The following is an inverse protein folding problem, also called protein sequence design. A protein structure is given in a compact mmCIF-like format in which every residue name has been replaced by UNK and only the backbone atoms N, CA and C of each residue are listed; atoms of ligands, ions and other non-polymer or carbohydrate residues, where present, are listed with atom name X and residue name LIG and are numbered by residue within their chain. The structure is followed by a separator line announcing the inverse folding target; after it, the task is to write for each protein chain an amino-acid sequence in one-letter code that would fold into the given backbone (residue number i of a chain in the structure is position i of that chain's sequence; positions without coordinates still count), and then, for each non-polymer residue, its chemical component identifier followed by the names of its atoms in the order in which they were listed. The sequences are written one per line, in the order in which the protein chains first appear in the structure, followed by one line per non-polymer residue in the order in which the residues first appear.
data_IF_351353860975
#
_entry.id   IF_351353860975
#
_cell.length_a   1.000
_cell.length_b   1.000
_cell.length_c   1.000
_cell.angle_alpha   90.00
_cell.angle_beta   90.00
_cell.angle_gamma   90.00
#
_symmetry.space_group_name_H-M   'P 1'
#
loop_
_entity.id
_entity.type
_entity.pdbx_description
1 polymer ?
#
# COMPACT_ATOMS: atom_id res chain seq x y z
N UNK A 1 -33.01 0.06 24.01
CA UNK A 1 -33.73 -0.20 22.78
C UNK A 1 -32.74 0.51 21.38
N UNK A 2 -32.03 1.49 22.16
CA UNK A 2 -30.77 2.11 20.96
C UNK A 2 -29.85 1.04 20.88
N UNK A 3 -29.39 0.16 21.94
CA UNK A 3 -28.17 -0.54 21.78
C UNK A 3 -28.24 -1.98 20.64
N UNK A 4 -29.51 -1.97 20.85
CA UNK A 4 -30.17 -3.42 20.29
C UNK A 4 -30.09 -2.57 18.87
N UNK A 5 -30.81 -1.61 18.51
CA UNK A 5 -30.73 -1.31 17.15
C UNK A 5 -29.22 -1.14 16.47
N UNK A 6 -28.33 -1.20 17.24
CA UNK A 6 -26.72 -1.26 16.73
C UNK A 6 -26.20 -2.41 16.27
N UNK A 7 -26.56 -4.02 16.72
CA UNK A 7 -26.30 -4.93 16.85
C UNK A 7 -25.88 -5.09 15.07
N UNK A 8 -26.96 -4.81 14.18
CA UNK A 8 -26.65 -5.05 12.57
C UNK A 8 -26.17 -4.64 12.20
N UNK A 9 -25.40 -2.86 12.70
CA UNK A 9 -23.90 -2.14 12.31
C UNK A 9 -22.66 -2.23 13.41
N UNK A 10 -22.73 -3.38 14.11
CA UNK A 10 -21.61 -3.87 14.61
C UNK A 10 -20.48 -4.64 13.69
N UNK A 11 -21.37 -5.55 12.98
CA UNK A 11 -20.41 -5.90 11.76
C UNK A 11 -19.43 -5.46 10.53
N UNK A 12 -20.31 -4.40 10.69
CA UNK A 12 -19.37 -3.47 9.65
C UNK A 12 -18.28 -2.53 10.62
N UNK A 13 -18.12 -2.99 11.68
CA UNK A 13 -17.21 -2.25 12.63
C UNK A 13 -15.49 -3.72 12.91
N UNK A 14 -15.66 -4.96 12.14
CA UNK A 14 -15.29 -6.08 12.65
C UNK A 14 -14.91 -6.74 10.90
N UNK A 15 -14.75 -5.73 9.89
CA UNK A 15 -14.08 -5.35 8.78
C UNK A 15 -12.94 -5.27 9.27
N UNK A 16 -11.70 -6.16 9.38
CA UNK A 16 -10.05 -6.12 9.43
C UNK A 16 -10.00 -5.25 7.89
N UNK A 17 -10.18 -4.73 7.08
CA UNK A 17 -10.10 -3.68 6.01
C UNK A 17 -8.56 -2.93 6.72
N UNK A 18 -8.04 -2.97 5.80
CA UNK A 18 -6.69 -1.93 5.97
C UNK A 18 -7.12 -0.73 6.22
N UNK A 19 -6.17 0.17 7.12
CA UNK A 19 -6.52 1.19 8.06
C UNK A 19 -6.87 2.24 7.40
N UNK A 20 -6.42 2.84 6.23
CA UNK A 20 -7.23 3.56 5.30
C UNK A 20 -8.78 3.33 4.65
N UNK A 21 -8.84 1.88 4.51
CA UNK A 21 -10.17 1.16 4.36
C UNK A 21 -11.51 1.07 5.25
N UNK A 22 -10.89 1.35 6.18
CA UNK A 22 -12.13 1.37 7.49
C UNK A 22 -12.30 2.78 7.75
N UNK A 23 -11.42 3.54 7.88
CA UNK A 23 -11.91 5.12 8.29
C UNK A 23 -12.79 5.43 7.43
N UNK A 24 -13.31 5.68 6.05
CA UNK A 24 -14.43 5.48 5.23
C UNK A 24 -15.87 4.95 5.58
N UNK A 25 -15.67 3.58 6.42
CA UNK A 25 -17.05 3.07 7.14
C UNK A 25 -17.02 3.41 8.60
N UNK A 26 -16.33 3.90 9.17
CA UNK A 26 -16.13 4.24 10.69
C UNK A 26 -16.62 5.19 11.37
N UNK A 27 -16.40 6.46 10.02
CA UNK A 27 -16.92 7.89 10.49
C UNK A 27 -18.45 8.07 10.76
N UNK A 28 -18.93 8.27 10.50
CA UNK A 28 -20.39 7.98 10.85
C UNK A 28 -20.52 7.15 12.32
N UNK A 29 -20.49 6.06 12.15
CA UNK A 29 -20.68 5.42 13.74
C UNK A 29 -19.75 6.06 14.77
N UNK A 30 -18.53 6.34 14.40
CA UNK A 30 -17.74 6.73 15.35
C UNK A 30 -18.42 8.01 16.53
N UNK A 31 -19.10 9.23 15.77
CA UNK A 31 -19.95 9.87 16.44
C UNK A 31 -20.44 9.49 17.55
N UNK A 32 -21.08 8.29 17.07
CA UNK A 32 -22.51 7.93 18.62
C UNK A 32 -21.52 6.95 19.18
N UNK A 33 -20.47 6.24 18.54
CA UNK A 33 -19.94 5.70 19.48
C UNK A 33 -18.77 6.55 20.69
N UNK A 34 -18.44 7.76 20.19
CA UNK A 34 -17.93 8.76 21.03
C UNK A 34 -18.37 9.52 21.92
N UNK A 35 -20.09 9.56 21.29
CA UNK A 35 -21.19 9.96 22.33
C UNK A 35 -21.67 9.58 23.84
N UNK A 36 -21.77 7.98 23.51
CA UNK A 36 -21.91 7.08 24.11
C UNK A 36 -20.68 6.78 25.37
N UNK A 37 -19.65 6.67 25.00
CA UNK A 37 -18.12 6.59 25.52
C UNK A 37 -18.31 7.72 26.29
N UNK A 38 -18.05 8.81 25.93
CA UNK A 38 -18.48 9.75 27.27
C UNK A 38 -19.62 10.01 27.78
N UNK A 39 -20.48 9.31 27.84
CA UNK A 39 -21.66 9.36 28.71
C UNK A 39 -21.63 8.14 29.61
N UNK A 40 -20.81 7.18 29.14
CA UNK A 40 -20.33 5.79 30.38
C UNK A 40 -19.20 6.59 31.00
N UNK A 41 -18.50 7.16 30.84
CA UNK A 41 -17.01 8.05 31.68
C UNK A 41 -17.58 9.07 32.46
N UNK A 42 -18.95 9.64 32.35
CA UNK A 42 -19.50 10.80 32.98
C UNK A 42 -20.78 9.93 34.06
N UNK A 43 -20.63 8.26 33.62
CA UNK A 43 -21.57 7.81 34.69
C UNK A 43 -21.07 7.00 35.74
N UNK A 44 -19.88 6.61 35.04
CA UNK A 44 -19.23 5.85 36.11
C UNK A 44 -17.85 6.39 36.93
N UNK A 45 -17.47 7.38 36.92
CA UNK A 45 -16.48 8.43 37.12
C UNK A 45 -16.89 9.40 37.43
N UNK A 46 -16.35 10.25 38.91
CA UNK A 46 -16.29 11.21 39.06
C UNK A 46 -16.62 12.39 37.94
N UNK A 47 -16.88 13.82 38.39
CA UNK A 47 -16.48 14.72 37.71
C UNK A 47 -15.51 15.27 37.01
N UNK A 48 -14.66 15.24 37.99
CA UNK A 48 -13.18 15.69 37.89
C UNK A 48 -12.43 14.57 36.88
N UNK A 49 -12.35 13.06 37.64
CA UNK A 49 -11.83 12.09 36.79
C UNK A 49 -12.69 12.12 35.51
N UNK A 50 -13.67 12.26 35.50
CA UNK A 50 -14.06 11.86 33.78
C UNK A 50 -13.90 13.24 33.05
N UNK A 51 -13.94 14.71 33.52
CA UNK A 51 -13.35 15.47 32.77
C UNK A 51 -11.53 14.79 32.45
N UNK A 52 -10.78 14.61 32.81
CA UNK A 52 -9.18 14.31 32.99
C UNK A 52 -9.22 12.83 31.83
N UNK A 53 -10.15 11.63 32.10
CA UNK A 53 -9.99 10.47 31.21
C UNK A 53 -10.52 11.44 29.75
N UNK A 54 -11.58 12.44 29.30
CA UNK A 54 -11.86 13.15 28.38
C UNK A 54 -10.92 13.88 27.66
N UNK A 55 -10.48 14.13 28.46
CA UNK A 55 -9.08 15.27 28.23
C UNK A 55 -8.03 14.45 27.45
N UNK A 56 -7.83 13.15 27.86
CA UNK A 56 -6.43 12.62 27.54
C UNK A 56 -7.00 11.75 26.45
N UNK A 57 -8.11 11.30 26.27
CA UNK A 57 -9.34 10.22 25.03
C UNK A 57 -9.38 11.54 23.94
N UNK A 58 -9.56 12.70 24.20
CA UNK A 58 -9.30 13.49 23.05
C UNK A 58 -8.03 14.57 22.67
N UNK A 59 -7.10 14.07 23.46
CA UNK A 59 -5.46 14.30 23.12
C UNK A 59 -4.90 13.02 22.01
N UNK A 60 -5.53 11.82 22.66
CA UNK A 60 -4.98 10.53 22.06
C UNK A 60 -5.77 10.69 20.60
N UNK A 61 -6.69 11.35 20.64
CA UNK A 61 -7.49 11.29 19.25
C UNK A 61 -6.96 12.02 18.24
N UNK A 62 -6.65 13.35 18.77
CA UNK A 62 -5.59 14.43 17.79
C UNK A 62 -4.41 14.20 17.64
N UNK A 63 -3.72 12.87 18.52
CA UNK A 63 -2.25 12.16 17.65
C UNK A 63 -2.79 11.29 16.97
N UNK A 64 -3.90 10.56 17.41
CA UNK A 64 -3.27 9.44 16.14
C UNK A 64 -4.07 10.05 14.64
N UNK A 65 -4.98 11.41 14.55
CA UNK A 65 -5.18 11.89 13.52
C UNK A 65 -3.97 12.29 12.91
N UNK A 66 -3.12 13.20 13.46
CA UNK A 66 -1.89 13.93 12.70
C UNK A 66 -1.03 12.45 12.48
N UNK A 67 -1.32 11.51 12.97
CA UNK A 67 -0.23 10.36 12.46
C UNK A 67 -1.10 10.08 11.19
N UNK A 68 -1.83 9.77 11.19
CA UNK A 68 -2.90 9.59 9.63
C UNK A 68 -2.66 10.59 8.86
N UNK A 69 -2.93 11.54 9.35
CA UNK A 69 -2.64 13.00 8.28
C UNK A 69 -1.48 12.82 7.47
N UNK A 70 0.15 12.47 8.52
CA UNK A 70 1.12 12.51 7.66
C UNK A 70 1.18 11.16 6.99
N UNK A 71 0.48 9.84 7.41
CA UNK A 71 0.62 9.06 6.72
C UNK A 71 0.03 9.00 5.07
N UNK A 72 -1.17 9.59 4.77
CA UNK A 72 -1.71 10.41 3.65
C UNK A 72 -0.80 11.38 2.94
N UNK A 73 -0.65 11.94 3.84
CA UNK A 73 1.00 13.49 2.76
C UNK A 73 1.89 12.53 2.06
N UNK A 74 2.50 11.70 3.06
CA UNK A 74 3.49 10.79 2.53
C UNK A 74 2.87 9.46 1.32
N UNK A 75 1.80 9.01 1.31
CA UNK A 75 1.26 8.21 0.37
C UNK A 75 0.55 8.97 -1.24
N UNK A 76 0.40 10.47 -0.40
CA UNK A 76 0.21 11.04 -2.04
C UNK A 76 1.69 11.77 -2.23
N UNK A 77 2.37 12.05 -1.27
CA UNK A 77 3.84 12.60 -1.91
C UNK A 77 4.43 11.43 -3.19
N UNK A 78 4.86 10.58 -2.50
CA UNK A 78 5.41 9.22 -3.32
C UNK A 78 4.53 8.52 -4.22
N UNK A 79 3.47 9.14 -4.49
CA UNK A 79 2.38 8.71 -5.27
C UNK A 79 2.61 9.58 -6.68
N UNK A 80 2.63 10.95 -6.28
CA UNK A 80 3.15 12.38 -7.00
C UNK A 80 4.39 12.26 -7.48
N UNK A 81 5.47 11.19 -7.11
CA UNK A 81 6.63 11.51 -7.56
C UNK A 81 6.36 10.63 -8.82
N UNK A 82 6.07 8.87 -8.33
CA UNK A 82 6.19 8.02 -9.29
C UNK A 82 5.75 7.98 -10.55
N UNK A 83 4.38 8.98 -10.41
CA UNK A 83 3.75 9.35 -11.64
C UNK A 83 4.44 10.22 -12.47
N UNK A 84 5.43 11.13 -11.75
CA UNK A 84 6.17 12.47 -12.13
C UNK A 84 7.56 11.59 -12.94
N UNK A 85 8.01 10.67 -12.03
CA UNK A 85 9.14 10.35 -12.55
C UNK A 85 8.98 9.07 -13.63
N UNK A 86 8.19 8.86 -14.19
CA UNK A 86 7.62 8.00 -15.29
C UNK A 86 8.25 8.29 -16.39
N UNK A 87 9.08 7.31 -17.10
CA UNK A 87 9.51 8.03 -18.20
C UNK A 87 10.01 6.72 -19.80
N UNK A 88 9.39 5.92 -19.32
CA UNK A 88 9.33 4.60 -19.84
C UNK A 88 7.74 4.53 -21.43
N UNK A 89 7.48 5.20 -21.50
CA UNK A 89 6.18 5.37 -22.37
C UNK A 89 6.94 4.80 -23.37
N UNK A 90 7.55 4.72 -24.01
CA UNK A 90 8.05 4.67 -25.56
C UNK A 90 8.85 2.92 -25.38
N UNK A 91 8.51 2.45 -24.34
CA UNK A 91 9.26 0.57 -24.53
C UNK A 91 8.35 0.34 -24.70
N UNK A 92 8.61 -1.22 -25.34
CA UNK A 92 7.55 -2.40 -26.19
C UNK A 92 6.84 -2.85 -24.62
N UNK A 93 8.07 -3.21 -23.70
CA UNK A 93 7.41 -4.26 -22.71
C UNK A 93 7.81 -3.27 -21.43
N UNK A 94 7.57 -3.43 -20.20
CA UNK A 94 7.83 -2.89 -18.98
C UNK A 94 7.81 -3.85 -17.54
N UNK A 95 8.06 -4.38 -17.57
CA UNK A 95 8.01 -5.08 -15.86
C UNK A 95 8.43 -4.28 -14.86
N UNK A 96 7.42 -4.41 -13.30
CA UNK A 96 7.59 -3.50 -12.20
C UNK A 96 7.86 -4.69 -11.71
N UNK A 97 9.17 -4.76 -10.94
CA UNK A 97 9.50 -5.91 -9.95
C UNK A 97 8.58 -5.93 -9.06
N UNK A 98 8.41 -4.21 -8.18
CA UNK A 98 7.90 -3.63 -6.90
C UNK A 98 7.23 -2.80 -7.01
N UNK A 99 5.90 -2.30 -6.88
CA UNK A 99 5.35 -0.94 -6.74
C UNK A 99 5.30 -1.05 -5.34
N UNK A 100 5.10 0.14 -4.50
CA UNK A 100 4.45 0.71 -3.42
C UNK A 100 3.21 0.51 -3.71
N UNK A 101 2.30 -0.04 -3.02
CA UNK A 101 1.03 -0.10 -2.77
C UNK A 101 -0.10 0.58 -1.40
N UNK A 102 0.99 0.48 0.00
CA UNK A 102 0.29 1.33 1.16
C UNK A 102 1.63 1.79 1.72
N UNK A 103 1.25 2.91 2.42
CA UNK A 103 1.80 3.72 3.35
C UNK A 103 1.22 3.63 4.58
N UNK A 104 1.63 2.93 5.56
CA UNK A 104 1.32 2.53 6.85
C UNK A 104 -0.55 1.79 6.74
N UNK A 105 -0.83 1.27 5.93
CA UNK A 105 -2.15 0.92 5.44
C UNK A 105 -2.97 1.57 4.66
N UNK A 106 -2.31 3.37 4.20
CA UNK A 106 -3.06 3.94 3.53
C UNK A 106 -2.46 3.87 2.27
N UNK A 107 -3.88 3.58 1.13
CA UNK A 107 -3.42 2.92 -0.25
C UNK A 107 -2.99 4.02 -1.28
N UNK A 108 -1.93 4.01 -2.08
CA UNK A 108 -1.06 4.85 -2.70
C UNK A 108 -1.98 4.73 -4.27
N UNK A 109 -2.26 3.70 -4.50
CA UNK A 109 -3.23 3.21 -6.16
C UNK A 109 -4.73 2.52 -5.61
N UNK A 110 -5.51 2.60 -6.07
CA UNK A 110 -7.06 2.04 -5.98
C UNK A 110 -7.65 2.47 -7.37
N UNK A 111 -7.96 0.37 -7.45
CA UNK A 111 -8.57 0.70 -8.24
C UNK A 111 -10.08 -0.84 -8.82
N UNK A 112 -10.74 -0.17 -9.10
CA UNK A 112 -11.77 -1.82 -8.89
C UNK A 112 -11.52 -2.53 -10.37
N UNK A 113 -10.79 -1.96 -11.05
CA UNK A 113 -10.23 -3.05 -12.41
C UNK A 113 -9.20 -3.97 -12.33
N UNK A 114 -9.59 -5.00 -12.81
CA UNK A 114 -8.57 -6.58 -12.61
C UNK A 114 -7.63 -6.86 -13.43
N UNK A 115 -7.47 -6.11 -14.62
CA UNK A 115 -7.29 -6.06 -15.86
C UNK A 115 -5.67 -5.31 -16.24
N UNK A 116 -5.62 -4.67 -14.95
CA UNK A 116 -4.14 -3.98 -15.30
C UNK A 116 -3.70 -3.30 -14.04
N UNK A 117 -2.41 -3.14 -13.51
CA UNK A 117 -2.09 -2.98 -12.37
C UNK A 117 -2.68 -1.29 -11.83
N UNK A 118 -2.81 -0.94 -10.72
CA UNK A 118 -3.67 0.24 -10.42
C UNK A 118 -2.92 1.62 -10.89
N UNK A 119 -1.35 1.31 -10.61
CA UNK A 119 -0.62 2.42 -10.96
C UNK A 119 -0.35 3.07 -12.23
N UNK A 120 -0.80 1.58 -13.67
CA UNK A 120 -0.90 2.33 -14.67
C UNK A 120 -1.88 2.62 -15.25
N UNK A 121 -3.49 2.52 -14.57
CA UNK A 121 -4.55 2.67 -14.86
C UNK A 121 -4.52 4.51 -14.43
N UNK A 122 -3.69 4.81 -12.92
CA UNK A 122 -3.74 6.12 -12.83
C UNK A 122 -2.75 6.95 -13.25
N UNK A 123 -1.88 6.21 -13.92
CA UNK A 123 -0.80 7.15 -14.79
C UNK A 123 -1.75 7.44 -16.18
N UNK A 124 -2.68 6.57 -16.65
CA UNK A 124 -3.40 7.01 -17.52
C UNK A 124 -4.19 7.87 -17.80
N UNK A 125 -5.09 8.12 -16.45
CA UNK A 125 -6.02 8.71 -16.01
C UNK A 125 -5.66 10.16 -15.26
N UNK A 126 -4.66 10.16 -14.87
CA UNK A 126 -4.03 11.69 -14.31
C UNK A 126 -3.29 12.10 -15.46
N UNK A 127 -2.37 11.79 -16.24
CA UNK A 127 -1.11 12.21 -17.06
C UNK A 127 -1.60 11.60 -18.69
N UNK A 128 -2.26 10.70 -18.99
CA UNK A 128 -2.83 10.39 -20.34
C UNK A 128 -2.23 9.08 -20.97
N UNK A 129 -0.56 9.03 -20.30
CA UNK A 129 0.07 7.77 -20.60
C UNK A 129 -0.37 6.71 -20.34
N UNK A 130 -0.88 6.27 -21.83
CA UNK A 130 -1.16 4.60 -21.73
C UNK A 130 -0.09 3.53 -21.82
N UNK A 131 0.15 2.86 -20.88
CA UNK A 131 0.93 1.59 -20.46
C UNK A 131 0.27 0.05 -20.31
N UNK A 132 -0.74 0.47 -19.75
CA UNK A 132 -1.72 -0.38 -19.27
C UNK A 132 -1.12 -2.32 -19.86
N UNK A 133 -1.19 -1.86 -21.61
CA UNK A 133 -1.29 -3.33 -21.75
C UNK A 133 0.11 -3.78 -21.75
N UNK A 134 1.13 -3.61 -21.71
CA UNK A 134 2.54 -3.52 -21.82
C UNK A 134 3.37 -3.73 -20.74
N UNK A 135 2.64 -3.66 -19.46
CA UNK A 135 3.18 -3.11 -18.63
C UNK A 135 2.99 -4.75 -17.55
N UNK A 136 4.06 -5.06 -16.69
CA UNK A 136 3.44 -6.67 -16.02
C UNK A 136 3.92 -6.34 -14.49
N UNK A 137 3.32 -6.25 -13.58
CA UNK A 137 3.53 -5.97 -12.22
C UNK A 137 3.83 -7.47 -11.79
N UNK A 138 4.84 -7.34 -11.19
CA UNK A 138 5.04 -8.79 -10.41
C UNK A 138 4.90 -8.86 -9.02
N UNK A 139 5.13 -7.90 -8.50
CA UNK A 139 4.95 -7.65 -7.07
C UNK A 139 4.76 -6.27 -6.27
N UNK A 140 3.75 -6.47 -5.42
CA UNK A 140 3.68 -4.99 -4.44
C UNK A 140 4.59 -4.99 -3.22
N UNK A 141 4.38 -3.93 -2.06
CA UNK A 141 5.39 -3.54 -1.03
C UNK A 141 4.00 -2.86 -0.46
N UNK A 142 4.11 -2.69 0.86
CA UNK A 142 4.01 -1.54 2.03
C UNK A 142 5.75 -0.62 1.86
N UNK A 143 5.43 0.81 2.66
CA UNK A 143 6.44 1.37 2.13
C UNK A 143 5.45 2.50 4.02
N UNK A 144 6.85 2.26 4.91
CA UNK A 144 7.01 3.02 5.54
C UNK A 144 7.16 4.68 5.67
N UNK A 145 8.25 4.67 5.27
CA UNK A 145 9.08 6.28 4.78
C UNK A 145 9.16 6.33 3.74
N UNK A 146 9.48 7.67 2.64
CA UNK A 146 10.15 7.50 1.40
C UNK A 146 11.76 7.26 1.12
N UNK A 147 11.94 7.12 2.00
CA UNK A 147 13.76 6.43 1.90
C UNK A 147 13.29 4.68 1.77
N UNK A 148 12.76 4.14 2.00
CA UNK A 148 11.83 2.83 1.77
C UNK A 148 12.52 1.97 0.33
N UNK A 149 13.34 1.07 -0.06
CA UNK A 149 13.45 0.50 -1.29
C UNK A 149 13.82 -1.11 -1.11
N UNK A 150 13.79 -2.06 -2.12
CA UNK A 150 14.40 -3.34 -1.97
C UNK A 150 15.74 -3.15 -2.40
N UNK A 151 16.43 -4.18 -2.10
CA UNK A 151 17.88 -4.70 -2.41
C UNK A 151 17.74 -5.20 -3.94
N UNK A 152 18.82 -4.84 -4.60
CA UNK A 152 18.26 -5.80 -6.15
C UNK A 152 20.13 -6.47 -6.49
N UNK A 153 19.68 -7.54 -6.68
CA UNK A 153 21.17 -8.76 -6.80
C UNK A 153 20.55 -9.08 -8.43
N UNK A 154 21.56 -8.48 -9.26
CA UNK A 154 21.26 -8.98 -10.70
C UNK A 154 22.30 -9.88 -10.69
N UNK A 155 21.89 -11.10 -10.74
CA UNK A 155 22.68 -12.79 -10.99
C UNK A 155 23.01 -13.00 -12.12
N UNK A 156 22.08 -12.73 -13.17
CA UNK A 156 22.40 -12.94 -14.73
C UNK A 156 21.39 -12.43 -15.71
N UNK A 157 21.45 -12.04 -16.47
CA UNK A 157 20.65 -11.36 -17.47
C UNK A 157 19.15 -11.88 -17.96
N UNK A 158 19.01 -13.09 -17.03
CA UNK A 158 17.68 -13.67 -16.93
C UNK A 158 17.51 -14.17 -15.40
N UNK A 159 18.09 -13.55 -15.04
CA UNK A 159 17.96 -14.04 -12.87
C UNK A 159 18.24 -12.33 -12.17
N UNK A 160 17.16 -12.08 -11.59
CA UNK A 160 17.31 -11.15 -10.44
C UNK A 160 17.05 -11.62 -8.99
N UNK A 161 17.54 -11.54 -8.21
CA UNK A 161 17.29 -11.96 -6.64
C UNK A 161 16.76 -10.24 -5.93
N UNK A 162 16.05 -10.32 -5.59
CA UNK A 162 14.82 -9.20 -5.01
C UNK A 162 14.94 -9.60 -3.50
N UNK A 163 15.45 -8.74 -2.65
CA UNK A 163 14.84 -8.73 -0.84
C UNK A 163 14.55 -7.45 -0.55
N UNK A 164 13.62 -7.17 0.90
CA UNK A 164 13.45 -6.25 1.78
C UNK A 164 14.45 -5.58 2.07
N UNK A 165 14.28 -4.05 1.60
CA UNK A 165 15.68 -3.29 2.09
C UNK A 165 15.22 -2.85 3.17
N UNK A 166 14.34 -2.43 4.18
CA UNK A 166 13.82 -2.17 5.34
C UNK A 166 13.11 -2.47 6.30
N UNK A 167 13.22 -2.51 7.36
CA UNK A 167 12.47 -3.10 8.34
C UNK A 167 11.02 -2.72 8.39
N UNK A 168 9.98 -3.88 8.59
CA UNK A 168 8.61 -3.14 8.33
C UNK A 168 7.96 -3.41 7.47
N UNK A 169 8.97 -3.49 6.34
CA UNK A 169 7.94 -3.60 4.91
C UNK A 169 7.87 -5.40 4.34
N UNK A 170 7.20 -5.21 3.69
CA UNK A 170 6.88 -6.67 3.26
C UNK A 170 6.32 -6.58 1.47
N UNK A 171 6.64 -8.41 1.01
CA UNK A 171 5.82 -8.15 -0.54
C UNK A 171 4.48 -9.06 -0.03
N UNK A 172 3.45 -8.08 -1.57
CA UNK A 172 2.36 -8.34 -1.70
C UNK A 172 2.41 -8.86 -2.74
N UNK A 173 1.08 -9.54 -3.49
CA UNK A 173 0.62 -10.14 -4.49
C UNK A 173 -1.02 -10.18 -4.63
N UNK A 174 -1.73 -9.02 -4.86
CA UNK A 174 -3.09 -8.33 -5.30
C UNK A 174 -3.66 -8.56 -3.91
N UNK A 175 -3.05 -7.88 -2.58
CA UNK A 175 -3.23 -7.47 -1.46
C UNK A 175 -2.82 -8.84 -0.49
N UNK A 176 -2.63 -10.10 -1.40
CA UNK A 176 -2.50 -10.79 -0.45
C UNK A 176 -0.76 -11.28 -0.30
N UNK A 177 -0.36 -11.78 0.65
CA UNK A 177 1.08 -11.94 0.91
C UNK A 177 2.00 -12.45 -0.23
N UNK A 178 2.97 -12.71 -0.82
CA UNK A 178 3.50 -12.76 -2.08
C UNK A 178 3.78 -14.29 -2.05
N UNK A 179 3.74 -14.84 -3.22
CA UNK A 179 3.36 -16.12 -3.54
C UNK A 179 4.10 -16.39 -4.88
N UNK A 180 4.63 -17.68 -4.99
CA UNK A 180 5.68 -17.58 -6.24
C UNK A 180 4.99 -18.22 -7.41
N UNK A 181 4.63 -17.57 -8.62
CA UNK A 181 4.11 -18.06 -9.47
C UNK A 181 4.42 -18.08 -10.56
N UNK A 182 4.06 -18.31 -12.17
CA UNK A 182 4.63 -18.64 -13.21
C UNK A 182 3.95 -17.56 -14.22
N UNK A 183 4.33 -16.73 -15.10
CA UNK A 183 3.73 -16.14 -15.98
C UNK A 183 4.03 -16.74 -17.75
N UNK A 184 3.73 -16.08 -18.78
CA UNK A 184 4.81 -16.28 -20.13
C UNK A 184 6.01 -16.39 -20.31
N UNK A 185 6.04 -14.90 -19.58
CA UNK A 185 7.70 -13.91 -19.97
C UNK A 185 8.68 -14.32 -18.74
N UNK A 186 7.88 -14.66 -17.22
CA UNK A 186 9.35 -15.11 -16.25
C UNK A 186 8.13 -16.33 -15.35
N UNK A 187 9.37 -16.98 -14.17
CA UNK A 187 8.62 -16.89 -13.17
C UNK A 187 9.15 -16.66 -11.77
N UNK A 188 8.82 -16.72 -10.38
CA UNK A 188 9.02 -15.92 -9.68
C UNK A 188 9.25 -17.03 -8.28
N UNK A 189 10.35 -17.04 -7.82
CA UNK A 189 9.97 -18.16 -6.39
C UNK A 189 10.58 -17.05 -5.26
N UNK A 190 9.22 -17.05 -4.17
CA UNK A 190 9.40 -16.38 -2.85
C UNK A 190 10.32 -17.43 -2.17
N UNK A 191 10.94 -16.65 -1.06
CA UNK A 191 11.70 -17.33 0.01
C UNK A 191 10.70 -17.74 1.08
N UNK A 192 11.58 -18.73 2.01
CA UNK A 192 10.07 -19.17 2.93
C UNK A 192 9.96 -18.65 3.66
N UNK A 193 10.79 -16.95 4.27
CA UNK A 193 10.74 -16.44 5.42
C UNK A 193 9.61 -15.04 4.55
N UNK A 194 9.08 -15.11 3.32
CA UNK A 194 8.21 -14.05 2.54
C UNK A 194 9.16 -12.79 2.28
N UNK A 195 10.13 -12.43 2.84
CA UNK A 195 11.24 -11.16 2.79
C UNK A 195 12.60 -11.28 1.30
N UNK A 196 12.01 -12.34 0.30
CA UNK A 196 13.04 -12.36 -0.40
C UNK A 196 12.37 -12.63 -2.00
N UNK A 197 12.08 -12.61 -2.99
CA UNK A 197 11.93 -13.61 -4.42
C UNK A 197 13.11 -13.23 -5.54
N UNK A 198 13.02 -14.26 -5.95
CA UNK A 198 13.84 -14.81 -7.66
C UNK A 198 12.78 -14.18 -8.49
N UNK A 199 13.21 -13.43 -9.29
CA UNK A 199 12.79 -13.72 -10.76
C UNK A 199 13.50 -14.08 -11.85
N UNK A 200 13.31 -14.82 -12.84
CA UNK A 200 13.66 -15.58 -13.56
C UNK A 200 12.82 -15.78 -14.97
N UNK A 201 13.84 -14.75 -15.48
CA UNK A 201 12.96 -14.32 -17.29
C UNK A 201 13.33 -15.35 -18.22
N UNK A 202 12.07 -15.70 -18.79
CA UNK A 202 12.30 -17.61 -19.73
C UNK A 202 13.44 -17.14 -20.80
N UNK A 203 13.61 -16.00 -21.07
CA UNK A 203 13.71 -14.97 -21.99
C UNK A 203 14.77 -13.97 -21.76
N UNK A 204 16.57 -13.99 -22.48
CA UNK A 204 17.16 -12.38 -22.02
C UNK A 204 15.71 -11.50 -22.33
N UNK A 205 16.23 -10.38 -21.78
CA UNK A 205 15.23 -8.87 -22.21
C UNK A 205 16.17 -8.19 -23.45
N UNK A 206 15.04 -7.23 -24.04
CA UNK A 206 15.47 -6.78 -25.58
C UNK A 206 15.45 -5.68 -25.26
N UNK A 207 16.64 -4.83 -25.71
CA UNK A 207 16.96 -3.48 -25.63
C UNK A 207 15.86 -2.51 -25.43
N UNK A 208 14.48 -2.63 -25.96
CA UNK A 208 13.65 -1.80 -25.75
C UNK A 208 13.18 -2.46 -25.00
N UNK A 209 12.77 -3.13 -24.21
CA UNK A 209 11.97 -3.43 -23.00
C UNK A 209 12.59 -2.59 -21.67
N UNK A 210 11.82 -2.44 -20.34
CA UNK A 210 12.60 -2.11 -19.19
C UNK A 210 11.98 -2.81 -18.47
N UNK A 211 13.09 -2.93 -17.26
CA UNK A 211 12.67 -3.32 -15.59
C UNK A 211 12.93 -2.48 -14.72
N UNK A 212 12.18 -1.90 -13.82
CA UNK A 212 11.90 -0.94 -13.11
C UNK A 212 11.23 -1.38 -11.47
N UNK A 213 12.15 -0.67 -10.63
CA UNK A 213 10.97 -0.69 -9.71
C UNK A 213 11.29 0.13 -8.62
N UNK A 214 10.79 0.32 -7.56
CA UNK A 214 10.56 1.56 -6.40
C UNK A 214 11.69 1.57 -5.71
N UNK A 215 12.58 2.78 -5.41
CA UNK A 215 13.35 3.13 -4.92
C UNK A 215 13.11 4.06 -4.22
N UNK A 216 13.34 4.88 -2.48
CA UNK A 216 13.71 5.98 -2.22
C UNK A 216 12.43 7.08 -2.77
N UNK A 217 11.75 6.93 -3.20
CA UNK A 217 9.89 7.59 -3.47
C UNK A 217 9.90 7.82 -5.28
N UNK A 218 11.24 7.07 -6.33
CA UNK A 218 11.59 7.38 -7.29
C UNK A 218 11.12 5.96 -8.37
N UNK A 219 11.51 5.70 -9.45
CA UNK A 219 11.05 4.52 -10.35
C UNK A 219 13.02 4.47 -10.30
N UNK A 220 13.41 3.66 -10.29
CA UNK A 220 15.09 3.05 -10.77
C UNK A 220 14.90 1.60 -12.08
N UNK A 221 15.76 1.79 -13.28
CA UNK A 221 16.09 1.10 -13.85
C UNK A 221 16.63 -0.12 -13.48
N UNK A 222 16.13 -1.50 -13.79
CA UNK A 222 17.69 -2.50 -13.35
C UNK A 222 18.82 -2.50 -14.59
N UNK A 223 20.02 -2.35 -14.31
CA UNK A 223 21.10 -2.01 -15.22
C UNK A 223 21.77 -3.84 -15.37
N UNK A 224 21.96 -4.15 -16.21
CA UNK A 224 22.17 -5.59 -16.66
C UNK A 224 23.15 -5.78 -17.00
#
# INVERSE_FOLDING_TARGET
LSVILLLPVLNLYFILMGQGGNDRYGYLASIFIYGFLVLIIYKVFPITIARICIAIFAAATVLICTINIKDYELSGEITHNLMNDFRWQDKSKIYILVQPENVNGVRMFTSMEDDFSEYTLSLFLEKGIDVREKTELIYEMNVNKIEDSIKLNVLSPTHLHIEIGDWGTWFWKHHNGATSFSSQNYYTEVSNNGLAFDVYFKNPLKTDEAVIYYSKGKWKEVKF
#
